data_IF_244313592902
#
_entry.id   IF_244313592902
#
_cell.length_a   1.000
_cell.length_b   1.000
_cell.length_c   1.000
_cell.angle_alpha   90.00
_cell.angle_beta   90.00
_cell.angle_gamma   90.00
#
_symmetry.space_group_name_H-M   'P 1'
#
loop_
_entity.id
_entity.type
_entity.pdbx_description
1 polymer ?
#
# COMPACT_ATOMS: atom_id res chain seq x y z
N UNK A 1 -0.02 -5.46 -31.10
CA UNK A 1 -0.41 -5.13 -30.01
C UNK A 1 -0.34 -4.29 -29.06
N UNK A 2 -1.09 -3.22 -29.14
CA UNK A 2 -0.22 -1.98 -27.79
C UNK A 2 0.02 -2.67 -26.45
N UNK A 3 -0.83 -3.37 -26.11
CA UNK A 3 -0.88 -4.14 -25.17
C UNK A 3 0.90 -4.97 -24.48
N UNK A 4 1.52 -5.49 -25.81
CA UNK A 4 3.11 -6.24 -25.62
C UNK A 4 4.32 -4.93 -25.52
N UNK A 5 3.60 -3.42 -25.58
CA UNK A 5 4.46 -2.57 -24.87
C UNK A 5 4.45 -2.72 -23.53
N UNK A 6 3.62 -3.27 -22.77
CA UNK A 6 3.81 -3.07 -21.50
C UNK A 6 4.75 -4.07 -20.75
N UNK A 7 5.74 -3.58 -20.60
CA UNK A 7 6.58 -4.70 -19.84
C UNK A 7 6.60 -4.30 -18.40
N UNK A 8 5.50 -4.34 -17.77
CA UNK A 8 5.31 -3.87 -16.50
C UNK A 8 5.06 -5.68 -16.05
N UNK A 9 6.49 -6.15 -14.91
CA UNK A 9 6.31 -7.17 -14.41
C UNK A 9 4.78 -7.66 -13.53
N UNK A 10 4.58 -6.77 -12.34
CA UNK A 10 3.43 -6.55 -11.68
C UNK A 10 1.88 -6.04 -12.42
N UNK A 11 1.73 -7.05 -13.59
CA UNK A 11 0.23 -6.38 -13.95
C UNK A 11 -0.79 -6.93 -13.80
N UNK A 12 -1.66 -5.95 -13.16
CA UNK A 12 -3.13 -5.71 -12.79
C UNK A 12 -3.88 -5.61 -14.37
N UNK A 13 -4.06 -6.57 -14.80
CA UNK A 13 -5.28 -6.67 -16.09
C UNK A 13 -6.19 -5.98 -16.35
N UNK A 14 -6.74 -5.95 -15.06
CA UNK A 14 -8.20 -5.33 -14.41
C UNK A 14 -8.10 -3.68 -14.53
N UNK A 15 -6.78 -2.93 -14.26
CA UNK A 15 -6.84 -1.35 -14.35
C UNK A 15 -5.88 -1.18 -16.05
N UNK A 16 -5.11 -2.21 -16.34
CA UNK A 16 -4.54 -1.87 -17.59
C UNK A 16 -5.67 -1.86 -18.96
N UNK A 17 -6.16 -2.60 -19.32
CA UNK A 17 -7.57 -2.50 -20.30
C UNK A 17 -8.29 -1.22 -20.41
N UNK A 18 -8.62 -1.00 -18.94
CA UNK A 18 -9.28 0.25 -19.60
C UNK A 18 -8.44 1.59 -19.54
N UNK A 19 -7.36 1.56 -19.58
CA UNK A 19 -6.53 2.49 -19.80
C UNK A 19 -5.76 2.68 -20.90
N UNK A 20 -5.82 1.80 -21.55
CA UNK A 20 -5.72 1.58 -22.95
C UNK A 20 -6.74 2.34 -23.75
N UNK A 21 -8.06 2.87 -23.34
CA UNK A 21 -9.01 3.34 -24.27
C UNK A 21 -10.19 2.51 -25.28
N UNK A 22 -9.52 1.47 -25.59
CA UNK A 22 -10.34 0.74 -26.53
C UNK A 22 -11.37 0.45 -26.02
N UNK A 23 -12.36 0.40 -27.33
CA UNK A 23 -13.86 0.19 -27.10
C UNK A 23 -13.92 -0.80 -26.81
N UNK A 24 -14.95 -1.10 -25.64
CA UNK A 24 -15.00 -2.30 -24.36
C UNK A 24 -16.56 -2.71 -24.67
N UNK A 25 -17.00 -4.09 -24.57
CA UNK A 25 -18.36 -4.21 -24.66
C UNK A 25 -18.79 -5.26 -23.62
N UNK A 26 -19.65 -5.08 -23.06
CA UNK A 26 -19.92 -6.42 -21.82
C UNK A 26 -20.56 -7.36 -22.66
N UNK A 27 -20.71 -8.42 -22.25
CA UNK A 27 -21.10 -10.19 -23.33
C UNK A 27 -22.03 -10.82 -22.00
N UNK A 28 -22.98 -10.49 -21.32
CA UNK A 28 -24.07 -11.29 -20.26
C UNK A 28 -24.45 -12.17 -20.68
N UNK A 29 -23.88 -13.29 -20.05
CA UNK A 29 -24.25 -14.79 -19.93
C UNK A 29 -24.81 -15.75 -18.76
N UNK A 30 -26.34 -16.22 -19.05
CA UNK A 30 -26.38 -16.77 -17.68
C UNK A 30 -25.84 -18.02 -17.06
N UNK A 31 -25.03 -17.98 -16.03
CA UNK A 31 -24.29 -18.96 -15.33
C UNK A 31 -24.95 -19.40 -14.32
N UNK A 32 -25.28 -20.73 -14.48
CA UNK A 32 -25.49 -22.08 -13.23
C UNK A 32 -24.99 -21.91 -12.18
N UNK A 33 -25.93 -21.87 -11.08
CA UNK A 33 -25.35 -22.08 -9.80
C UNK A 33 -24.57 -22.89 -9.67
N UNK A 34 -23.17 -23.19 -8.82
CA UNK A 34 -22.49 -24.31 -8.70
C UNK A 34 -23.19 -25.38 -8.05
N UNK A 35 -22.80 -26.09 -8.14
CA UNK A 35 -23.71 -27.82 -7.81
C UNK A 35 -22.88 -28.19 -6.72
N UNK A 36 -21.22 -27.92 -6.70
CA UNK A 36 -20.63 -28.24 -6.03
C UNK A 36 -19.36 -27.89 -5.48
N UNK A 37 -18.53 -27.67 -4.43
CA UNK A 37 -17.06 -26.78 -4.10
C UNK A 37 -17.38 -25.55 -3.89
N UNK A 38 -16.13 -25.06 -3.22
CA UNK A 38 -15.60 -23.61 -2.52
C UNK A 38 -15.68 -22.74 -3.37
N UNK A 39 -15.82 -21.57 -3.49
CA UNK A 39 -15.33 -20.39 -4.23
C UNK A 39 -13.77 -20.20 -4.13
N UNK A 40 -13.34 -20.40 -5.51
CA UNK A 40 -11.97 -20.54 -5.56
C UNK A 40 -11.25 -18.37 -5.12
N UNK A 41 -11.93 -17.93 -5.43
CA UNK A 41 -12.09 -16.37 -4.77
C UNK A 41 -12.84 -16.18 -3.33
N UNK A 42 -12.21 -16.36 -2.28
CA UNK A 42 -12.86 -15.85 -0.57
C UNK A 42 -12.63 -14.56 -0.40
N UNK A 43 -13.29 -13.75 0.14
CA UNK A 43 -13.56 -12.48 0.52
C UNK A 43 -11.92 -12.03 0.77
N UNK A 44 -10.58 -12.70 1.80
CA UNK A 44 -9.27 -12.30 1.89
C UNK A 44 -8.47 -12.26 0.48
N UNK A 45 -8.76 -13.46 -0.59
CA UNK A 45 -8.08 -13.27 -1.81
C UNK A 45 -8.67 -11.65 -2.81
N UNK A 46 -9.80 -11.68 -2.32
CA UNK A 46 -10.78 -10.23 -3.10
C UNK A 46 -10.11 -8.69 -2.90
N UNK A 47 -9.54 -8.72 -1.05
CA UNK A 47 -8.56 -7.95 -0.37
C UNK A 47 -7.36 -7.88 -0.86
N UNK A 48 -6.91 -8.63 -1.19
CA UNK A 48 -5.73 -8.96 -1.54
C UNK A 48 -5.38 -8.59 -3.16
N UNK A 49 -6.04 -9.09 -3.70
CA UNK A 49 -6.27 -8.90 -5.31
C UNK A 49 -6.78 -6.84 -5.15
N UNK A 50 -7.30 -6.20 -4.63
CA UNK A 50 -7.72 -5.15 -4.32
C UNK A 50 -6.51 -4.29 -3.81
N UNK A 51 -6.00 -4.48 -2.90
CA UNK A 51 -4.83 -3.90 -2.03
C UNK A 51 -3.83 -4.08 -3.15
N UNK A 52 -3.47 -4.92 -4.24
CA UNK A 52 -2.52 -5.33 -5.27
C UNK A 52 -2.89 -3.90 -6.27
N UNK A 53 -3.83 -4.11 -6.82
CA UNK A 53 -4.23 -3.19 -7.97
C UNK A 53 -4.71 -1.28 -7.34
N UNK A 54 -4.69 -1.19 -6.15
CA UNK A 54 -4.38 0.25 -5.81
C UNK A 54 -3.29 0.58 -5.53
N UNK A 55 -2.47 -0.22 -5.09
CA UNK A 55 -1.10 -0.02 -5.19
C UNK A 55 0.00 -0.08 -6.31
N UNK A 56 -0.55 -1.20 -7.35
CA UNK A 56 0.30 -1.03 -8.63
C UNK A 56 -0.18 0.25 -9.71
N UNK A 57 -1.17 0.68 -9.77
CA UNK A 57 -1.77 1.53 -10.29
C UNK A 57 -1.77 3.20 -9.59
N UNK A 58 -1.49 3.09 -8.36
CA UNK A 58 -1.55 4.61 -7.55
C UNK A 58 -0.29 4.81 -6.72
N UNK A 59 0.16 5.74 -6.33
CA UNK A 59 0.63 6.23 -4.97
C UNK A 59 -0.32 7.17 -4.37
N UNK A 60 -1.18 6.66 -4.14
CA UNK A 60 -2.15 7.00 -2.88
C UNK A 60 -1.45 6.52 -1.76
N UNK A 61 -1.98 5.33 -0.96
CA UNK A 61 -1.05 4.31 -0.23
C UNK A 61 -0.14 5.19 0.79
N UNK A 62 1.05 6.04 -0.37
CA UNK A 62 2.15 6.37 -0.18
C UNK A 62 1.79 7.76 0.11
N UNK A 63 1.11 8.50 -0.42
CA UNK A 63 0.78 10.24 0.14
C UNK A 63 -0.28 10.33 1.35
N UNK A 64 -0.85 8.68 1.46
CA UNK A 64 -1.41 8.66 2.76
C UNK A 64 -0.73 9.04 4.53
N UNK A 65 0.93 7.99 3.74
CA UNK A 65 1.50 7.66 5.10
C UNK A 65 1.92 9.48 5.10
N UNK A 66 2.28 9.92 4.02
CA UNK A 66 3.06 11.37 4.30
C UNK A 66 2.15 12.02 5.04
N UNK A 67 0.83 12.10 4.58
CA UNK A 67 -0.23 13.41 5.24
C UNK A 67 -0.03 12.69 7.11
N UNK A 68 -0.53 11.62 7.36
CA UNK A 68 -0.16 11.12 8.43
C UNK A 68 1.15 11.57 9.12
N UNK A 69 2.20 11.17 8.74
CA UNK A 69 3.25 12.02 9.51
C UNK A 69 3.23 13.15 9.67
N UNK A 70 2.72 14.10 8.74
CA UNK A 70 3.08 15.32 8.32
C UNK A 70 2.02 16.19 10.09
N UNK A 71 0.54 15.08 9.82
CA UNK A 71 -0.49 15.75 11.05
C UNK A 71 0.37 15.37 12.68
N UNK A 72 0.69 14.21 12.63
CA UNK A 72 1.83 13.53 13.67
C UNK A 72 2.83 14.78 14.20
N UNK A 73 3.78 15.64 12.89
CA UNK A 73 4.38 16.53 13.39
C UNK A 73 3.96 17.63 14.02
N UNK A 74 2.73 17.97 13.46
CA UNK A 74 2.43 19.60 14.02
C UNK A 74 1.97 19.15 15.66
N UNK A 75 0.91 17.56 16.01
CA UNK A 75 0.61 17.23 17.00
C UNK A 75 1.93 17.17 17.98
N UNK A 76 2.95 16.67 17.46
CA UNK A 76 4.08 16.70 18.34
C UNK A 76 5.10 17.88 18.95
N UNK A 77 4.95 19.21 17.64
CA UNK A 77 5.15 20.36 17.62
C UNK A 77 4.01 21.15 19.23
N UNK A 78 2.83 20.75 18.66
CA UNK A 78 1.94 21.25 19.91
C UNK A 78 2.12 21.13 20.87
N UNK A 79 2.55 19.43 21.23
CA UNK A 79 2.58 19.00 22.88
C UNK A 79 3.83 19.72 23.26
N UNK A 80 5.11 19.62 22.97
CA UNK A 80 6.71 20.31 23.09
C UNK A 80 5.91 21.75 23.51
N UNK A 81 5.53 21.99 22.77
CA UNK A 81 4.79 23.64 23.37
C UNK A 81 4.41 24.12 24.63
N UNK A 82 3.30 22.63 24.28
CA UNK A 82 2.28 22.85 25.68
C UNK A 82 3.04 22.25 27.17
N UNK A 83 4.01 21.03 26.52
CA UNK A 83 5.06 20.79 27.95
C UNK A 83 6.08 21.63 28.40
N UNK A 84 5.98 22.70 27.67
CA UNK A 84 7.50 23.72 28.12
C UNK A 84 6.75 24.98 29.04
N UNK A 85 5.19 25.42 29.37
CA UNK A 85 4.58 25.85 30.28
C UNK A 85 4.95 25.20 31.47
N UNK A 86 4.86 24.10 32.00
CA UNK A 86 4.86 23.77 33.60
C UNK A 86 6.50 23.43 33.80
N UNK A 87 7.28 23.28 32.97
CA UNK A 87 8.64 23.40 33.41
C UNK A 87 9.06 25.11 33.94
N UNK A 88 8.24 25.78 33.48
CA UNK A 88 8.66 26.83 34.03
C UNK A 88 8.23 27.72 35.31
N UNK A 89 7.80 26.97 35.53
CA UNK A 89 6.28 26.81 37.21
C UNK A 89 7.28 25.95 37.92
N UNK A 90 8.43 25.15 37.76
CA UNK A 90 9.32 24.15 38.54
C UNK A 90 8.38 22.76 39.10
N UNK A 91 7.28 22.11 38.80
CA UNK A 91 6.55 21.48 39.16
C UNK A 91 7.22 19.93 38.42
N UNK A 92 8.14 19.51 38.45
CA UNK A 92 8.51 18.35 38.04
C UNK A 92 7.84 17.33 37.98
N UNK A 93 6.77 17.07 36.80
CA UNK A 93 6.14 15.97 37.29
C UNK A 93 7.06 15.00 37.06
N UNK A 94 7.22 13.39 37.85
CA UNK A 94 7.34 12.47 37.15
C UNK A 94 7.29 11.64 35.98
N UNK A 95 8.10 12.46 34.96
CA UNK A 95 7.93 12.24 33.92
C UNK A 95 8.32 10.99 32.90
N UNK A 96 8.61 9.71 33.57
CA UNK A 96 8.66 8.32 32.72
C UNK A 96 7.57 7.80 31.69
N UNK A 97 5.82 7.66 31.88
CA UNK A 97 5.07 7.74 31.18
C UNK A 97 4.88 8.90 29.96
N UNK A 98 5.26 10.00 30.50
CA UNK A 98 4.87 11.07 29.82
C UNK A 98 6.15 11.05 28.45
N UNK A 99 7.58 10.16 28.93
CA UNK A 99 8.21 10.21 27.90
C UNK A 99 9.02 8.97 26.84
N UNK A 100 8.29 7.81 28.08
CA UNK A 100 8.45 6.14 26.99
C UNK A 100 6.55 6.17 25.75
N UNK A 101 5.81 6.80 26.44
CA UNK A 101 4.98 6.74 25.51
C UNK A 101 4.86 7.23 24.24
N UNK A 102 5.25 8.75 23.83
CA UNK A 102 5.39 9.52 23.00
C UNK A 102 6.51 8.66 21.87
N UNK A 103 7.36 8.42 22.84
CA UNK A 103 8.70 7.42 21.82
C UNK A 103 8.38 6.06 21.34
N UNK A 104 7.25 5.62 22.00
CA UNK A 104 7.11 4.36 21.42
C UNK A 104 5.78 4.30 20.46
N UNK A 105 5.22 5.73 20.72
CA UNK A 105 4.18 5.82 19.30
C UNK A 105 5.20 6.28 17.72
N UNK A 106 5.79 7.02 18.37
CA UNK A 106 6.74 7.75 17.20
C UNK A 106 7.20 6.55 16.45
N UNK A 107 7.60 5.62 17.28
CA UNK A 107 8.99 4.45 16.63
C UNK A 107 7.98 3.41 16.14
N UNK A 108 6.23 3.30 16.67
CA UNK A 108 5.62 2.26 15.92
C UNK A 108 4.78 2.95 14.40
N UNK A 109 4.53 4.58 14.70
CA UNK A 109 4.46 5.11 13.67
C UNK A 109 5.48 4.79 12.49
N UNK A 110 6.79 5.19 12.69
CA UNK A 110 7.76 5.30 11.77
C UNK A 110 8.07 3.76 10.96
N UNK A 111 7.86 3.05 12.06
CA UNK A 111 7.87 1.62 11.85
C UNK A 111 6.93 1.08 10.24
N UNK A 112 5.91 1.57 10.83
CA UNK A 112 4.78 1.35 9.63
C UNK A 112 5.31 2.11 8.51
N UNK A 113 5.43 3.15 8.76
CA UNK A 113 5.81 4.33 7.15
C UNK A 113 6.78 3.20 6.98
N UNK A 114 7.77 2.88 7.97
CA UNK A 114 8.87 1.72 6.42
C UNK A 114 8.63 0.66 5.98
N UNK A 115 7.71 -0.20 6.28
CA UNK A 115 7.25 -1.04 5.80
C UNK A 115 6.75 -1.12 4.59
N UNK A 116 6.02 -0.05 4.71
CA UNK A 116 5.05 0.08 3.75
C UNK A 116 6.36 1.24 2.41
N UNK A 117 6.75 1.54 2.82
CA UNK A 117 7.87 2.21 1.90
C UNK A 117 8.58 0.66 1.42
N UNK A 118 8.96 -0.21 2.32
CA UNK A 118 9.78 -1.30 2.07
C UNK A 118 8.56 -2.17 0.51
N UNK A 119 7.71 -2.04 0.86
CA UNK A 119 6.90 -2.62 -0.62
C UNK A 119 6.25 -2.07 -1.08
N UNK A 120 6.44 -0.69 -1.46
CA UNK A 120 6.80 -0.07 -2.84
C UNK A 120 8.50 -0.03 -3.42
N UNK A 121 9.54 -0.07 -2.89
CA UNK A 121 10.53 -0.38 -2.93
C UNK A 121 10.97 -1.58 -3.65
N UNK A 122 10.31 -2.85 -2.86
CA UNK A 122 10.29 -4.24 -3.38
C UNK A 122 9.42 -4.38 -4.71
N UNK A 123 8.42 -3.51 -5.05
CA UNK A 123 7.68 -3.38 -6.09
C UNK A 123 8.89 -2.46 -7.42
N UNK A 124 9.33 -1.67 -7.10
CA UNK A 124 9.95 -0.94 -8.00
C UNK A 124 11.42 -2.17 -7.85
N UNK A 125 12.23 -2.79 -6.85
CA UNK A 125 12.97 -3.74 -7.62
C UNK A 125 13.08 -5.01 -8.31
N UNK A 126 11.26 -5.34 -8.14
CA UNK A 126 10.80 -6.59 -9.14
C UNK A 126 10.99 -6.14 -10.51
N UNK A 127 10.24 -4.78 -10.86
CA UNK A 127 10.32 -4.03 -11.96
C UNK A 127 11.61 -3.92 -12.82
N UNK A 128 12.17 -3.51 -12.16
CA UNK A 128 13.89 -3.03 -12.75
C UNK A 128 14.46 -4.33 -12.73
N UNK A 129 13.90 -5.46 -12.07
CA UNK A 129 14.56 -6.74 -12.21
C UNK A 129 14.23 -7.75 -13.85
N UNK A 130 13.18 -6.86 -14.04
CA UNK A 130 12.82 -7.13 -15.63
C UNK A 130 12.73 -8.86 -16.03
N UNK A 131 12.53 -9.57 -14.44
CA UNK A 131 12.95 -10.97 -15.08
C UNK A 131 11.71 -11.81 -15.87
N UNK A 132 12.00 -12.09 -17.43
CA UNK A 132 11.27 -12.73 -18.33
C UNK A 132 10.33 -13.75 -17.71
N UNK A 133 8.57 -13.97 -17.94
CA UNK A 133 8.01 -14.12 -16.90
C UNK A 133 7.85 -15.68 -17.54
N UNK A 134 8.31 -16.39 -18.70
CA UNK A 134 8.61 -17.71 -18.90
C UNK A 134 9.74 -17.84 -20.14
N UNK A 135 9.99 -19.13 -19.54
CA UNK A 135 11.44 -19.70 -20.35
C UNK A 135 10.50 -20.87 -21.70
N UNK A 136 11.20 -20.60 -22.50
CA UNK A 136 10.70 -21.37 -23.75
C UNK A 136 11.69 -22.13 -23.81
N UNK A 137 11.21 -23.31 -23.20
CA UNK A 137 12.05 -24.66 -23.20
C UNK A 137 12.55 -25.02 -24.69
N UNK A 138 11.57 -25.29 -25.33
CA UNK A 138 11.14 -25.87 -27.16
C UNK A 138 10.02 -24.93 -27.88
N UNK A 139 10.67 -24.75 -28.99
CA UNK A 139 9.19 -24.48 -30.19
C UNK A 139 9.32 -25.06 -31.23
N UNK A 140 8.00 -25.72 -31.18
CA UNK A 140 7.54 -26.51 -32.20
C UNK A 140 7.09 -26.24 -33.61
#
# INVERSE_FOLDING_TARGET
>A
MEFARFNEVNLFLRGIFPTLGFKSTEVYYKRLERFAGETKYPFKKMFEFAWNGITSCSVFPLRLIFIIGLISFFVSLLLIAWAFYPILEGKAIQGWALTVLPIFFWGGLQTICLGLIGEYVGKIYKEIQARPRFIIEEEI
#
